data_IF_224347479910
#
_entry.id   IF_224347479910
#
_cell.length_a   1.000
_cell.length_b   1.000
_cell.length_c   1.000
_cell.angle_alpha   90.00
_cell.angle_beta   90.00
_cell.angle_gamma   90.00
#
_symmetry.space_group_name_H-M   'P 1'
#
loop_
_entity.id
_entity.type
_entity.pdbx_description
1 polymer ?
#
# COMPACT_ATOMS: atom_id res chain seq x y z
N UNK A 1 6.13 -6.45 12.79
CA UNK A 1 4.73 -6.70 13.63
C UNK A 1 5.16 -5.72 15.15
N UNK A 2 6.07 -6.49 15.72
CA UNK A 2 5.90 -5.72 17.17
C UNK A 2 6.28 -4.44 17.54
N UNK A 3 7.31 -4.06 16.37
CA UNK A 3 7.44 -2.89 16.59
C UNK A 3 6.22 -1.94 16.13
N UNK A 4 5.22 -2.04 15.77
CA UNK A 4 4.07 -1.61 14.93
C UNK A 4 3.14 -1.59 16.30
N UNK A 5 2.79 -2.58 17.12
CA UNK A 5 2.13 -3.06 18.54
C UNK A 5 2.42 -2.27 19.18
N UNK A 6 3.77 -2.36 19.66
CA UNK A 6 4.40 -1.50 20.39
C UNK A 6 4.00 -0.01 20.16
N UNK A 7 4.41 0.08 19.56
CA UNK A 7 4.59 1.83 19.21
C UNK A 7 2.96 2.29 19.31
N UNK A 8 2.24 1.79 18.39
CA UNK A 8 0.49 2.37 18.43
C UNK A 8 0.08 1.96 19.87
N UNK A 9 0.61 0.90 20.48
CA UNK A 9 -0.38 1.11 21.77
C UNK A 9 0.37 1.94 22.93
N UNK A 10 1.74 2.27 22.62
CA UNK A 10 2.37 3.72 23.53
C UNK A 10 1.22 4.42 23.46
N UNK A 11 1.10 5.17 21.68
CA UNK A 11 0.94 6.16 21.26
C UNK A 11 -0.79 6.43 20.91
N UNK A 12 -1.45 5.55 20.77
CA UNK A 12 -2.43 5.86 21.25
C UNK A 12 -3.23 4.98 22.68
N UNK A 13 -3.12 4.82 23.09
CA UNK A 13 -3.58 3.64 24.43
C UNK A 13 -4.91 3.88 25.04
N UNK A 14 -6.34 4.81 24.14
CA UNK A 14 -7.15 4.74 24.38
C UNK A 14 -7.94 4.47 23.20
N UNK A 15 -7.49 3.65 22.32
CA UNK A 15 -7.89 3.11 21.01
C UNK A 15 -7.64 1.60 21.34
N UNK A 16 -8.61 1.17 21.11
CA UNK A 16 -8.40 -1.02 21.24
C UNK A 16 -7.63 -1.47 20.19
N UNK A 17 -6.48 -1.84 20.44
CA UNK A 17 -6.00 -2.70 19.03
C UNK A 17 -6.02 -4.11 18.99
N UNK A 18 -5.91 -4.62 18.03
CA UNK A 18 -6.40 -5.59 17.77
C UNK A 18 -5.48 -6.57 16.38
N UNK A 19 -4.80 -7.52 16.68
CA UNK A 19 -3.57 -7.59 16.27
C UNK A 19 -3.61 -9.59 15.31
N UNK A 20 -3.54 -9.55 14.11
CA UNK A 20 -3.94 -10.79 13.37
C UNK A 20 -2.69 -10.62 12.47
N UNK A 21 -1.82 -12.34 13.41
CA UNK A 21 -0.99 -12.75 12.90
C UNK A 21 -1.13 -14.17 12.27
N UNK A 22 -0.37 -14.14 11.17
CA UNK A 22 -0.16 -15.46 10.30
C UNK A 22 -0.55 -16.58 10.83
N UNK A 23 -0.15 -17.28 11.36
CA UNK A 23 0.13 -18.48 12.79
C UNK A 23 -1.39 -18.67 13.51
N UNK A 24 -2.19 -17.47 13.08
CA UNK A 24 -3.44 -17.65 14.07
C UNK A 24 -4.42 -18.65 13.55
N UNK A 25 -5.12 -19.56 14.39
CA UNK A 25 -6.27 -20.56 13.63
C UNK A 25 -7.48 -19.65 12.97
N UNK A 26 -8.29 -20.00 12.41
CA UNK A 26 -9.45 -19.94 11.21
C UNK A 26 -10.21 -18.82 12.75
N UNK A 27 -10.95 -20.11 14.03
CA UNK A 27 -11.66 -19.64 14.53
C UNK A 27 -11.30 -18.23 15.73
N UNK A 28 -10.09 -18.30 15.64
CA UNK A 28 -9.17 -17.06 16.64
C UNK A 28 -9.17 -15.64 15.96
N UNK A 29 -8.89 -15.89 14.65
CA UNK A 29 -8.68 -15.23 13.63
C UNK A 29 -10.03 -14.34 13.54
N UNK A 30 -11.15 -15.03 13.51
CA UNK A 30 -12.88 -15.02 13.07
C UNK A 30 -13.23 -13.97 14.27
N UNK A 31 -12.55 -14.43 15.70
CA UNK A 31 -13.34 -13.59 16.57
C UNK A 31 -12.61 -12.08 16.79
N UNK A 32 -11.68 -12.25 16.39
CA UNK A 32 -10.55 -11.12 16.60
C UNK A 32 -11.53 -9.83 15.99
N UNK A 33 -11.58 -10.22 14.23
CA UNK A 33 -12.39 -9.39 13.48
C UNK A 33 -13.50 -9.29 14.04
N UNK A 34 -14.60 -10.01 14.43
CA UNK A 34 -15.56 -10.25 14.76
C UNK A 34 -15.85 -8.75 16.02
N UNK A 35 -14.58 -8.60 16.82
CA UNK A 35 -14.60 -7.47 17.99
C UNK A 35 -14.27 -6.47 17.58
N UNK A 36 -13.40 -6.27 16.35
CA UNK A 36 -12.72 -5.09 15.65
C UNK A 36 -13.89 -4.66 14.81
N UNK A 37 -14.88 -5.69 14.38
CA UNK A 37 -15.84 -5.12 13.12
C UNK A 37 -17.20 -3.94 14.69
N UNK A 38 -17.38 -4.34 15.37
CA UNK A 38 -18.17 -3.98 17.12
C UNK A 38 -17.56 -2.99 17.70
N UNK A 39 -16.17 -2.41 17.21
CA UNK A 39 -15.39 -0.62 17.90
C UNK A 39 -15.23 -0.16 17.22
N UNK A 40 -15.75 1.21 17.82
CA UNK A 40 -16.06 2.31 16.39
C UNK A 40 -14.83 2.83 16.08
N UNK A 41 -13.89 2.40 17.28
CA UNK A 41 -12.22 3.62 17.03
C UNK A 41 -11.17 2.74 17.51
N UNK A 42 -10.85 1.10 16.83
CA UNK A 42 -10.22 0.10 17.10
C UNK A 42 -9.10 0.06 16.05
N UNK A 43 -7.78 -0.22 16.54
CA UNK A 43 -6.90 -0.57 15.69
C UNK A 43 -6.76 -1.67 15.20
N UNK A 44 -6.97 -1.71 13.45
CA UNK A 44 -6.53 -3.50 13.31
C UNK A 44 -5.23 -3.77 12.71
N UNK A 45 -3.73 -4.04 13.42
CA UNK A 45 -2.41 -4.44 12.71
C UNK A 45 -2.66 -6.22 12.57
N UNK A 46 -2.59 -6.12 10.88
CA UNK A 46 -2.65 -7.47 10.35
C UNK A 46 -1.25 -7.45 8.78
N UNK A 47 -0.96 -8.63 8.68
CA UNK A 47 -0.18 -8.52 7.55
C UNK A 47 -1.11 -8.92 6.52
N UNK A 48 -0.87 -8.88 5.17
CA UNK A 48 -0.91 -9.41 3.92
C UNK A 48 -1.60 -10.65 3.87
N UNK A 49 -0.81 -11.82 4.56
CA UNK A 49 -1.03 -13.03 4.57
C UNK A 49 -2.03 -13.41 5.55
N UNK A 50 -2.11 -12.82 6.54
CA UNK A 50 -2.81 -12.83 7.88
C UNK A 50 -4.29 -12.87 7.85
N UNK A 51 -4.72 -11.91 7.20
CA UNK A 51 -6.02 -12.21 6.24
C UNK A 51 -5.98 -13.00 5.07
N UNK A 52 -6.58 -14.49 5.16
CA UNK A 52 -7.15 -15.05 3.84
C UNK A 52 -8.03 -15.03 3.93
N UNK A 53 -8.76 -15.67 2.06
CA UNK A 53 -9.07 -15.35 1.30
C UNK A 53 -10.63 -14.86 2.13
N UNK A 54 -11.42 -15.26 2.71
CA UNK A 54 -12.73 -15.03 3.79
C UNK A 54 -12.83 -13.91 4.94
N UNK A 55 -11.58 -13.50 5.43
CA UNK A 55 -11.62 -12.12 5.77
C UNK A 55 -12.19 -11.20 5.67
N UNK A 56 -13.26 -10.59 6.08
CA UNK A 56 -13.93 -9.48 5.70
C UNK A 56 -14.04 -8.21 6.68
N UNK A 57 -13.26 -7.35 6.71
CA UNK A 57 -13.40 -6.13 7.81
C UNK A 57 -14.37 -4.83 7.13
N UNK A 58 -15.66 -4.64 6.32
CA UNK A 58 -16.05 -3.73 6.14
C UNK A 58 -16.07 -2.12 6.51
N UNK A 59 -15.85 -2.58 8.22
CA UNK A 59 -16.03 -1.55 8.96
C UNK A 59 -14.97 -0.94 8.84
N UNK A 60 -13.91 -1.11 8.53
CA UNK A 60 -12.57 0.02 8.17
C UNK A 60 -12.89 0.97 7.59
N UNK A 61 -12.75 2.12 7.53
CA UNK A 61 -12.85 2.90 6.56
C UNK A 61 -10.82 3.94 5.79
N UNK A 62 -10.24 3.61 7.45
CA UNK A 62 -9.30 3.95 6.65
C UNK A 62 -7.47 2.90 6.55
N UNK A 63 -7.36 2.57 5.78
CA UNK A 63 -6.86 1.16 5.36
C UNK A 63 -5.12 1.83 5.01
N UNK A 64 -4.27 1.53 5.81
CA UNK A 64 -2.69 2.18 5.73
C UNK A 64 -1.86 1.11 5.03
N UNK A 65 -1.61 0.91 3.64
CA UNK A 65 0.01 -0.41 3.27
C UNK A 65 1.03 0.51 2.89
N UNK A 66 1.87 0.30 4.19
CA UNK A 66 3.22 0.54 4.59
C UNK A 66 3.94 0.28 3.32
N UNK A 67 4.17 -0.93 3.46
CA UNK A 67 4.71 -1.63 1.84
C UNK A 67 4.15 -1.89 0.54
N UNK A 68 4.60 -0.96 -0.34
CA UNK A 68 4.45 -1.67 -1.50
C UNK A 68 4.26 -3.18 -2.27
N UNK A 69 3.72 -3.64 -3.05
CA UNK A 69 3.68 -4.46 -3.91
C UNK A 69 4.35 -4.21 -4.70
N UNK A 70 5.10 -5.26 -6.03
CA UNK A 70 5.16 -5.05 -7.28
C UNK A 70 4.00 -5.44 -8.02
N UNK A 71 3.00 -5.45 -7.49
CA UNK A 71 1.58 -6.27 -8.13
C UNK A 71 0.39 -5.51 -7.59
N UNK A 72 -0.47 -4.71 -8.49
CA UNK A 72 -1.37 -4.40 -7.88
C UNK A 72 -2.43 -5.10 -7.84
N UNK A 73 -2.89 -5.86 -8.52
CA UNK A 73 -3.64 -7.20 -8.12
C UNK A 73 -3.48 -7.95 -7.04
N UNK A 74 -2.11 -8.05 -6.39
CA UNK A 74 -2.14 -8.75 -4.91
C UNK A 74 -2.77 -7.55 -4.42
N UNK A 75 -1.87 -6.54 -3.94
CA UNK A 75 -2.95 -5.44 -3.12
C UNK A 75 -4.24 -5.17 -3.10
N UNK A 76 -4.82 -5.35 -3.93
CA UNK A 76 -6.32 -5.07 -4.38
C UNK A 76 -7.18 -6.52 -3.44
N UNK A 77 -6.39 -7.23 -3.98
CA UNK A 77 -6.74 -8.88 -2.98
C UNK A 77 -6.63 -9.00 -1.28
N UNK A 78 -6.08 -7.54 -1.45
CA UNK A 78 -5.95 -7.50 0.33
C UNK A 78 -6.50 -6.38 0.78
N UNK A 79 -6.81 -5.30 -0.12
CA UNK A 79 -7.51 -3.67 -0.10
C UNK A 79 -9.29 -4.08 0.13
N UNK A 80 -9.43 -5.00 -0.91
CA UNK A 80 -10.92 -5.41 -0.90
C UNK A 80 -11.86 -6.46 0.03
N UNK A 81 -10.58 -6.26 0.77
CA UNK A 81 -11.53 -7.15 1.95
C UNK A 81 -11.95 -6.23 3.24
N UNK A 82 -11.86 -4.86 2.92
CA UNK A 82 -12.59 -3.70 3.29
C UNK A 82 -13.33 -2.84 2.58
N UNK A 83 -13.45 -2.68 1.41
CA UNK A 83 -14.22 -2.46 0.08
C UNK A 83 -15.67 -3.26 -0.17
N UNK A 84 -16.54 -3.15 0.23
CA UNK A 84 -17.66 -4.05 0.03
C UNK A 84 -18.83 -2.74 -0.53
N UNK A 85 -19.82 -3.52 -1.68
CA UNK A 85 -20.91 -2.70 -2.47
C UNK A 85 -21.69 -2.20 -1.30
N UNK A 86 -21.72 -3.15 -0.24
CA UNK A 86 -22.77 -2.66 1.08
C UNK A 86 -22.29 -2.04 2.12
N UNK A 87 -21.23 -1.16 1.88
CA UNK A 87 -20.64 -0.40 2.60
C UNK A 87 -21.18 0.84 3.29
N UNK A 88 -21.13 1.04 4.47
CA UNK A 88 -21.81 2.61 4.75
C UNK A 88 -20.62 3.17 5.10
N UNK A 89 -20.40 4.38 4.32
CA UNK A 89 -19.32 4.98 3.95
C UNK A 89 -17.87 5.06 2.97
N UNK A 90 -17.52 5.55 3.03
CA UNK A 90 -16.05 5.58 1.84
C UNK A 90 -14.36 4.98 2.31
N UNK A 91 -14.20 4.11 1.33
CA UNK A 91 -12.94 3.80 2.12
C UNK A 91 -11.97 4.55 1.90
N UNK A 92 -10.64 4.48 2.19
CA UNK A 92 -9.74 5.13 2.06
C UNK A 92 -8.21 4.19 1.87
N UNK A 93 -8.01 4.06 0.50
CA UNK A 93 -6.57 3.33 1.01
C UNK A 93 -5.64 4.10 0.50
N UNK A 94 -4.71 4.04 1.60
CA UNK A 94 -3.41 4.83 1.64
C UNK A 94 -1.99 4.48 1.48
N UNK A 95 -1.34 4.43 0.21
CA UNK A 95 -0.20 3.59 0.07
C UNK A 95 1.07 4.95 0.74
N UNK A 96 1.93 4.16 1.33
CA UNK A 96 3.03 4.89 2.16
C UNK A 96 4.26 5.01 1.07
N UNK A 97 4.73 5.77 0.76
CA UNK A 97 6.14 6.18 -0.06
C UNK A 97 6.76 6.94 0.62
N UNK A 98 8.36 6.78 0.66
CA UNK A 98 9.11 7.88 0.51
C UNK A 98 9.65 8.45 -0.42
N UNK A 99 10.17 9.69 0.08
CA UNK A 99 10.91 10.15 -1.08
C UNK A 99 11.60 9.85 -1.19
N UNK A 100 12.61 9.82 -2.53
CA UNK A 100 13.99 9.79 -2.84
C UNK A 100 14.19 8.27 -2.31
N UNK A 101 13.29 7.03 -2.09
CA UNK A 101 13.41 6.11 -1.80
C UNK A 101 13.03 4.79 -3.35
N UNK A 102 13.54 3.55 -2.98
CA UNK A 102 13.55 2.55 -4.02
C UNK A 102 12.41 2.25 -3.90
N UNK A 103 11.46 2.44 -3.11
CA UNK A 103 9.63 2.78 -3.00
C UNK A 103 9.13 3.30 -4.08
N UNK A 104 9.58 4.63 -4.15
CA UNK A 104 9.42 5.29 -5.93
C UNK A 104 9.49 4.65 -6.52
N UNK A 105 10.55 4.10 -6.96
CA UNK A 105 10.92 3.05 -8.38
C UNK A 105 10.32 1.93 -8.75
N UNK A 106 9.75 1.48 -7.24
CA UNK A 106 8.81 0.97 -7.14
C UNK A 106 7.27 1.00 -7.33
N UNK A 107 7.07 2.24 -7.23
CA UNK A 107 5.68 2.93 -7.79
C UNK A 107 5.76 3.11 -8.61
N UNK A 108 6.38 3.84 -9.74
CA UNK A 108 6.67 3.94 -11.24
C UNK A 108 6.44 2.38 -11.77
N UNK A 109 7.11 1.25 -11.59
CA UNK A 109 7.12 0.14 -12.06
C UNK A 109 5.49 -0.69 -12.04
N UNK A 110 5.10 -0.07 -10.46
CA UNK A 110 3.86 -0.73 -10.59
C UNK A 110 2.61 0.04 -11.76
N UNK A 111 2.93 1.94 -11.60
CA UNK A 111 2.00 2.40 -12.93
C UNK A 111 2.21 1.91 -14.00
N UNK A 112 3.76 1.70 -14.76
CA UNK A 112 3.73 1.34 -16.00
C UNK A 112 3.03 -0.05 -16.19
N UNK A 113 3.08 -0.87 -15.29
CA UNK A 113 2.43 -2.45 -15.48
C UNK A 113 1.02 -1.49 -15.62
N UNK A 114 0.78 -1.16 -14.77
CA UNK A 114 -1.01 -0.91 -14.90
C UNK A 114 -0.92 -0.21 -16.08
N UNK A 115 -0.91 0.74 -16.30
CA UNK A 115 -0.70 1.23 -18.31
C UNK A 115 -1.02 0.40 -19.30
N UNK A 116 0.36 -1.06 -18.90
CA UNK A 116 0.07 -1.91 -19.76
C UNK A 116 -1.05 -2.84 -19.89
N UNK A 117 -1.11 -2.87 -18.52
CA UNK A 117 -2.91 -3.86 -17.97
C UNK A 117 -4.29 -3.07 -18.90
N UNK A 118 -4.20 -2.44 -18.39
CA UNK A 118 -5.58 -1.31 -19.56
C UNK A 118 -5.51 -1.34 -20.56
N UNK A 119 -4.28 -0.87 -21.12
CA UNK A 119 -4.47 -0.76 -22.90
C UNK A 119 -4.80 -2.46 -23.66
N UNK A 120 -4.19 -3.77 -22.45
CA UNK A 120 -4.31 -5.04 -23.03
C UNK A 120 -5.94 -5.49 -22.39
N UNK A 121 -6.67 -4.72 -21.30
CA UNK A 121 -8.05 -4.37 -21.20
C UNK A 121 -9.19 -3.90 -22.16
N UNK A 122 -8.33 -2.74 -22.47
CA UNK A 122 -9.18 -1.83 -22.88
C UNK A 122 -9.18 -1.68 -24.56
N UNK A 123 -8.08 -2.21 -25.35
CA UNK A 123 -7.24 -1.54 -26.05
C UNK A 123 -6.86 -0.12 -26.35
N UNK A 124 -7.47 0.66 -25.37
CA UNK A 124 -6.84 2.26 -25.51
C UNK A 124 -5.93 2.79 -24.73
N UNK A 125 -4.92 3.29 -25.34
CA UNK A 125 -3.28 3.85 -24.71
C UNK A 125 -3.51 4.74 -24.03
N UNK A 126 -3.56 4.56 -22.23
CA UNK A 126 -3.63 5.32 -21.80
C UNK A 126 -2.33 6.61 -21.41
N UNK A 127 -2.70 7.78 -21.61
CA UNK A 127 -1.41 9.08 -21.28
C UNK A 127 -1.05 8.46 -19.75
N UNK A 128 0.21 8.93 -19.57
CA UNK A 128 0.72 8.44 -18.07
C UNK A 128 0.42 9.76 -17.18
N UNK A 129 -0.12 10.30 -17.41
CA UNK A 129 -0.85 11.31 -16.58
C UNK A 129 -2.34 11.31 -16.29
N UNK A 130 -2.69 10.70 -17.11
CA UNK A 130 -4.13 9.94 -16.67
C UNK A 130 -4.12 8.53 -15.52
N UNK A 131 -3.12 7.76 -16.01
CA UNK A 131 -2.86 6.67 -14.81
C UNK A 131 -2.63 7.51 -13.38
N UNK A 132 -1.36 8.35 -13.51
CA UNK A 132 -1.17 8.73 -11.96
C UNK A 132 -2.43 9.94 -11.68
N UNK A 133 -3.24 10.38 -12.32
CA UNK A 133 -4.88 11.30 -11.97
C UNK A 133 -5.10 9.94 -11.06
N UNK A 134 -5.98 8.46 -11.61
CA UNK A 134 -6.55 7.60 -11.18
C UNK A 134 -5.58 6.82 -9.75
N UNK A 135 -4.36 6.85 -9.29
CA UNK A 135 -3.80 6.69 -8.11
C UNK A 135 -3.65 8.19 -7.16
N UNK A 136 -3.77 9.45 -7.68
CA UNK A 136 -3.54 10.57 -6.78
C UNK A 136 -2.05 10.80 -6.55
N UNK A 137 -1.08 10.19 -7.93
CA UNK A 137 0.27 10.82 -8.11
C UNK A 137 0.62 11.92 -8.30
N UNK A 138 1.66 12.23 -7.91
CA UNK A 138 2.03 13.90 -8.39
C UNK A 138 3.33 13.44 -9.46
N UNK A 139 2.75 13.82 -10.78
CA UNK A 139 3.77 13.68 -12.06
C UNK A 139 5.29 14.07 -11.56
N UNK A 140 5.60 14.64 -10.67
CA UNK A 140 6.76 15.09 -10.31
C UNK A 140 7.54 13.60 -9.63
N UNK A 141 6.92 12.52 -9.49
CA UNK A 141 7.50 11.22 -9.06
C UNK A 141 8.85 10.90 -10.25
N UNK A 142 8.79 11.30 -11.54
CA UNK A 142 9.57 10.85 -12.71
C UNK A 142 10.78 11.65 -11.96
N UNK A 143 11.12 12.82 -11.78
CA UNK A 143 12.20 13.25 -11.21
C UNK A 143 13.06 12.86 -9.97
N UNK A 144 11.85 12.31 -9.27
CA UNK A 144 12.79 11.59 -7.83
C UNK A 144 13.29 10.29 -7.89
N UNK A 145 12.66 10.01 -9.15
CA UNK A 145 12.99 8.50 -9.55
C UNK A 145 14.84 8.18 -9.63
N UNK A 146 15.31 6.79 -8.81
CA UNK A 146 16.75 6.56 -8.88
C UNK A 146 17.09 6.06 -10.31
N UNK A 147 18.08 6.50 -10.57
CA UNK A 147 18.59 6.54 -12.25
C UNK A 147 19.69 5.70 -12.23
N UNK A 148 20.27 4.80 -13.00
CA UNK A 148 21.40 4.39 -13.37
C UNK A 148 22.34 5.12 -14.53
N UNK A 149 23.18 6.16 -14.08
CA UNK A 149 23.87 6.69 -15.12
C UNK A 149 25.20 6.08 -14.74
N UNK A 150 26.04 6.67 -16.42
CA UNK A 150 27.85 6.35 -16.49
C UNK A 150 28.29 7.12 -16.70
N UNK A 151 29.76 7.75 -16.13
CA UNK A 151 30.52 8.81 -16.10
C UNK A 151 30.90 8.57 -17.71
N UNK A 152 31.93 9.58 -17.53
CA UNK A 152 32.61 9.84 -19.01
C UNK A 152 33.94 8.87 -18.83
N UNK A 153 34.40 8.04 -17.91
CA UNK A 153 35.17 6.90 -17.49
C UNK A 153 34.01 5.98 -17.52
N UNK A 154 33.20 5.77 -17.99
CA UNK A 154 32.49 4.57 -18.39
C UNK A 154 31.72 3.39 -17.03
N UNK A 155 32.26 4.35 -15.88
CA UNK A 155 31.92 3.52 -14.43
C UNK A 155 30.43 3.88 -14.43
N UNK A 156 29.38 3.09 -14.37
CA UNK A 156 28.51 3.24 -13.73
C UNK A 156 27.85 3.59 -12.49
N UNK A 157 27.09 5.01 -12.04
CA UNK A 157 26.95 4.89 -10.43
C UNK A 157 25.34 5.20 -10.56
N UNK A 158 24.30 5.06 -9.97
CA UNK A 158 23.33 5.67 -9.16
C UNK A 158 23.36 6.99 -8.72
N UNK A 159 22.10 7.57 -9.69
CA UNK A 159 21.80 9.29 -8.92
C UNK A 159 20.87 9.25 -8.57
N UNK A 160 19.82 9.82 -7.47
CA UNK A 160 18.86 10.45 -7.28
C UNK A 160 18.59 11.72 -6.98
N UNK A 161 17.14 12.70 -7.30
CA UNK A 161 17.03 13.79 -6.85
C UNK A 161 18.25 14.53 -7.50
N UNK A 162 18.01 16.13 -6.92
CA UNK A 162 19.61 17.20 -6.89
C UNK A 162 19.92 16.56 -6.04
N UNK A 163 21.02 15.55 -6.36
CA UNK A 163 22.29 15.42 -5.33
C UNK A 163 23.69 16.69 -5.42
N UNK A 164 22.88 17.32 -4.38
CA UNK A 164 24.34 18.24 -4.03
C UNK A 164 24.90 17.91 -2.62
N UNK A 165 25.78 16.70 -3.68
CA UNK A 165 26.78 15.89 -2.21
C UNK A 165 28.29 16.63 -2.67
N UNK A 166 28.63 17.55 -1.77
CA UNK A 166 29.71 18.15 -1.42
C UNK A 166 30.75 16.95 -0.60
#
# INVERSE_FOLDING_TARGET
MELYTDFLSERFPERPLFVVRGNVDFKRRQAILDKFEKTENGLLICTQQSLKSSANVPSCEDIIIESLQWNIPRMEQFYFRFIRLDSIGMRRVHYLTYEESIEQNLMALVLTKERLNEFIKSGEVKDESEIFEEFDISPDIIETLFRREQDEQGKFHIRWGAQNVS
#
